data_IF_963182423140
#
_entry.id   IF_963182423140
#
_cell.length_a   1.000
_cell.length_b   1.000
_cell.length_c   1.000
_cell.angle_alpha   90.00
_cell.angle_beta   90.00
_cell.angle_gamma   90.00
#
_symmetry.space_group_name_H-M   'P 1'
#
loop_
_entity.id
_entity.type
_entity.pdbx_description
1 polymer ?
#
# COMPACT_ATOMS: atom_id res chain seq x y z
N UNK A 1 -5.91 -0.14 -16.75
CA UNK A 1 -6.48 -0.27 -15.45
C UNK A 1 -8.19 -0.53 -15.77
N UNK A 2 -8.71 0.67 -15.68
CA UNK A 2 -10.24 0.66 -15.63
C UNK A 2 -11.50 -0.65 -16.43
N UNK A 3 -10.51 -1.08 -17.87
CA UNK A 3 -11.57 -1.66 -18.43
C UNK A 3 -11.23 -3.62 -17.72
N UNK A 4 -9.86 -3.78 -17.16
CA UNK A 4 -9.58 -4.61 -16.66
C UNK A 4 -10.09 -4.26 -15.07
N UNK A 5 -10.67 -3.84 -15.03
CA UNK A 5 -11.37 -3.23 -13.25
C UNK A 5 -13.02 -3.98 -13.71
N UNK A 6 -13.44 -3.49 -14.93
CA UNK A 6 -14.63 -3.98 -14.82
C UNK A 6 -14.63 -5.23 -15.89
N UNK A 7 -13.52 -5.94 -16.44
CA UNK A 7 -13.59 -7.15 -16.36
C UNK A 7 -13.50 -8.33 -14.89
N UNK A 8 -12.67 -8.09 -14.35
CA UNK A 8 -12.92 -8.24 -13.06
C UNK A 8 -14.37 -8.20 -12.31
N UNK A 9 -14.94 -7.62 -12.40
CA UNK A 9 -16.33 -6.66 -11.57
C UNK A 9 -17.35 -7.48 -11.99
N UNK A 10 -17.18 -7.61 -13.32
CA UNK A 10 -18.09 -8.65 -14.37
C UNK A 10 -17.91 -9.84 -13.94
N UNK A 11 -16.84 -10.84 -13.59
CA UNK A 11 -16.52 -12.10 -13.30
C UNK A 11 -17.15 -12.32 -12.22
N UNK A 12 -16.89 -11.08 -11.44
CA UNK A 12 -17.00 -10.96 -9.83
C UNK A 12 -18.13 -11.12 -9.83
N UNK A 13 -19.41 -10.81 -10.46
CA UNK A 13 -20.70 -10.74 -10.59
C UNK A 13 -21.52 -11.79 -11.09
N UNK A 14 -20.82 -12.57 -11.91
CA UNK A 14 -21.39 -13.53 -12.67
C UNK A 14 -21.02 -14.99 -11.53
N UNK A 15 -20.51 -14.68 -10.37
CA UNK A 15 -20.25 -15.69 -9.27
C UNK A 15 -20.86 -15.23 -7.89
N UNK A 16 -21.74 -14.13 -8.10
CA UNK A 16 -22.49 -13.29 -6.83
C UNK A 16 -21.32 -12.83 -5.71
N UNK A 17 -20.20 -12.63 -6.08
CA UNK A 17 -19.02 -11.74 -5.08
C UNK A 17 -19.09 -10.65 -5.17
N UNK A 18 -19.27 -10.25 -3.93
CA UNK A 18 -19.03 -8.88 -3.38
C UNK A 18 -17.36 -8.44 -3.22
N UNK A 19 -17.00 -7.18 -3.67
CA UNK A 19 -15.52 -6.96 -3.54
C UNK A 19 -15.51 -5.17 -2.87
N UNK A 20 -14.67 -4.77 -2.40
CA UNK A 20 -14.29 -3.29 -2.08
C UNK A 20 -13.16 -2.88 -3.42
N UNK A 21 -13.39 -1.68 -3.54
CA UNK A 21 -12.66 -0.63 -4.45
C UNK A 21 -11.31 -0.18 -3.02
N UNK A 22 -10.17 -0.40 -4.17
CA UNK A 22 -8.97 -0.09 -3.17
C UNK A 22 -8.45 0.96 -4.56
N UNK A 23 -8.72 2.22 -4.47
CA UNK A 23 -8.44 3.24 -4.71
C UNK A 23 -7.52 4.68 -4.23
N UNK A 24 -6.28 4.43 -3.79
CA UNK A 24 -5.32 5.44 -2.63
C UNK A 24 -5.40 6.68 -3.67
N UNK A 25 -5.65 7.89 -3.14
CA UNK A 25 -5.52 9.35 -3.90
C UNK A 25 -6.00 10.30 -3.33
N UNK A 26 -5.61 11.28 -4.15
CA UNK A 26 -6.05 12.67 -4.02
C UNK A 26 -7.86 12.88 -4.25
N UNK A 27 -8.05 13.87 -4.47
CA UNK A 27 -9.71 14.48 -4.65
C UNK A 27 -9.89 13.45 -6.14
N UNK A 28 -8.95 13.73 -7.17
CA UNK A 28 -9.34 13.12 -8.66
C UNK A 28 -9.45 11.56 -8.47
N UNK A 29 -9.03 11.00 -7.98
CA UNK A 29 -8.83 9.28 -7.12
C UNK A 29 -10.19 8.72 -6.45
N UNK A 30 -10.66 9.86 -5.52
CA UNK A 30 -11.61 9.61 -5.03
C UNK A 30 -12.70 9.86 -5.76
N UNK A 31 -12.83 10.90 -6.87
CA UNK A 31 -14.01 11.05 -7.74
C UNK A 31 -13.94 9.87 -8.76
N UNK A 32 -13.08 9.67 -9.02
CA UNK A 32 -12.62 8.12 -10.10
C UNK A 32 -13.63 7.11 -9.47
N UNK A 33 -13.15 6.98 -8.02
CA UNK A 33 -13.08 5.62 -7.31
C UNK A 33 -15.19 5.44 -7.34
N UNK A 34 -15.50 6.54 -6.76
CA UNK A 34 -17.01 6.84 -6.17
C UNK A 34 -17.72 6.85 -8.05
N UNK A 35 -17.59 7.00 -9.16
CA UNK A 35 -18.00 7.01 -10.58
C UNK A 35 -17.71 5.31 -10.88
N UNK A 36 -16.64 5.00 -10.45
CA UNK A 36 -16.58 3.38 -10.42
C UNK A 36 -17.39 2.68 -9.86
N UNK A 37 -17.44 2.62 -8.77
CA UNK A 37 -18.67 2.10 -7.40
C UNK A 37 -19.96 2.62 -7.93
N UNK A 38 -20.27 3.69 -8.40
CA UNK A 38 -21.73 3.75 -9.02
C UNK A 38 -22.25 2.71 -10.10
N UNK A 39 -21.49 2.33 -10.94
CA UNK A 39 -21.96 1.20 -12.12
C UNK A 39 -21.70 0.00 -11.59
N UNK A 40 -20.67 -0.37 -10.73
CA UNK A 40 -20.28 -1.88 -10.40
C UNK A 40 -21.31 -2.58 -9.39
N UNK A 41 -22.23 -3.22 -9.66
CA UNK A 41 -23.35 -3.78 -9.00
C UNK A 41 -22.82 -4.87 -7.10
N UNK A 42 -21.47 -5.45 -7.99
CA UNK A 42 -20.74 -6.35 -6.67
C UNK A 42 -19.82 -5.21 -6.14
N UNK A 43 -19.68 -3.89 -6.30
CA UNK A 43 -19.08 -3.10 -5.30
C UNK A 43 -19.65 -2.65 -4.16
N UNK A 44 -19.81 -3.48 -3.34
CA UNK A 44 -20.48 -3.15 -2.08
C UNK A 44 -20.11 -3.20 -0.74
N UNK A 45 -18.71 -3.55 -0.89
CA UNK A 45 -17.64 -3.65 0.72
C UNK A 45 -17.25 -2.06 0.87
N UNK A 46 -16.72 -1.75 2.23
CA UNK A 46 -16.06 -0.16 2.24
C UNK A 46 -14.96 0.00 1.54
N UNK A 47 -14.93 1.50 0.60
CA UNK A 47 -13.80 1.67 -0.43
C UNK A 47 -12.62 2.05 0.37
N UNK A 48 -11.51 1.48 0.06
CA UNK A 48 -10.01 2.39 0.67
C UNK A 48 -9.45 3.24 -0.34
N UNK A 49 -10.12 4.32 -0.37
CA UNK A 49 -9.50 5.75 -0.56
C UNK A 49 -8.47 6.64 -0.04
N UNK A 50 -8.63 6.35 1.25
CA UNK A 50 -7.64 6.84 2.21
C UNK A 50 -7.72 8.85 1.89
N UNK A 51 -8.60 9.27 1.26
CA UNK A 51 -8.95 10.30 0.78
C UNK A 51 -8.57 12.08 2.08
N UNK A 52 -8.61 11.15 3.15
CA UNK A 52 -8.83 11.79 4.53
C UNK A 52 -6.93 12.15 4.97
N UNK A 53 -6.16 11.50 4.40
CA UNK A 53 -5.01 11.24 4.70
C UNK A 53 -4.06 12.42 4.08
N UNK A 54 -4.89 13.33 2.86
CA UNK A 54 -4.05 14.15 1.86
C UNK A 54 -4.37 15.49 2.95
N UNK A 55 -2.79 15.91 2.58
CA UNK A 55 -3.38 17.41 3.65
C UNK A 55 -3.95 18.25 2.51
N UNK A 56 -3.81 18.41 1.02
CA UNK A 56 -4.57 19.24 -0.06
C UNK A 56 -5.41 18.09 -1.28
N UNK A 57 -6.61 17.84 -1.75
CA UNK A 57 -7.21 16.93 -2.31
C UNK A 57 -7.22 17.13 -4.02
N UNK A 58 -6.50 18.60 -4.65
CA UNK A 58 -6.03 18.90 -5.44
C UNK A 58 -7.53 19.34 -6.10
N UNK A 59 -8.41 19.49 -5.58
CA UNK A 59 -9.49 20.01 -6.21
C UNK A 59 -9.72 21.52 -5.49
N UNK A 60 -10.44 22.03 -6.79
CA UNK A 60 -10.73 23.11 -6.76
C UNK A 60 -12.79 23.50 -5.70
N UNK A 61 -12.27 24.00 -4.12
CA UNK A 61 -13.62 23.93 -3.49
C UNK A 61 -13.40 23.17 -2.63
N UNK A 62 -14.72 22.38 -2.37
CA UNK A 62 -14.73 21.52 -0.73
C UNK A 62 -14.28 20.13 -1.52
N UNK A 63 -13.67 19.60 -0.50
CA UNK A 63 -13.54 17.52 -0.55
C UNK A 63 -15.10 17.21 -0.85
N UNK A 64 -14.65 16.02 -2.05
CA UNK A 64 -15.75 14.81 -2.10
C UNK A 64 -16.32 14.71 -0.43
N UNK A 65 -17.73 15.38 0.06
CA UNK A 65 -17.83 15.04 1.74
C UNK A 65 -18.29 13.77 1.66
N UNK A 66 -17.80 12.80 2.95
CA UNK A 66 -18.53 11.86 3.23
C UNK A 66 -19.70 12.10 4.42
N UNK A 67 -21.00 11.64 3.92
CA UNK A 67 -22.04 11.76 4.38
C UNK A 67 -22.72 9.74 4.93
N UNK A 68 -22.85 9.64 5.84
CA UNK A 68 -23.44 8.66 6.87
C UNK A 68 -22.72 7.53 6.22
N UNK A 69 -21.45 7.30 5.81
CA UNK A 69 -20.50 5.95 5.26
C UNK A 69 -20.59 6.81 3.70
N UNK A 70 -21.19 7.38 2.88
CA UNK A 70 -21.53 7.35 1.57
C UNK A 70 -21.05 8.69 1.00
N UNK A 71 -20.91 8.82 -0.43
CA UNK A 71 -20.05 9.93 -0.93
C UNK A 71 -20.95 10.15 -2.11
N UNK A 72 -21.43 11.29 -2.61
CA UNK A 72 -22.21 11.47 -3.59
C UNK A 72 -21.34 11.57 -5.24
N UNK A 73 -22.15 10.63 -5.98
CA UNK A 73 -21.25 10.80 -7.56
C UNK A 73 -21.45 12.35 -7.82
N UNK A 74 -20.45 13.11 -8.18
CA UNK A 74 -20.58 14.09 -8.56
C UNK A 74 -21.05 13.79 -10.14
N UNK A 75 -22.43 15.23 -10.52
CA UNK A 75 -23.37 14.77 -11.36
C UNK A 75 -22.79 15.48 -12.73
N UNK A 76 -21.59 16.59 -12.48
CA UNK A 76 -21.02 17.32 -13.61
C UNK A 76 -20.82 16.34 -14.87
N UNK A 77 -19.77 16.76 -15.89
CA UNK A 77 -19.56 15.80 -16.98
C UNK A 77 -17.98 15.27 -16.79
N UNK A 78 -17.55 14.49 -17.55
CA UNK A 78 -16.53 13.67 -16.59
C UNK A 78 -16.38 12.91 -15.37
N UNK A 79 -15.38 13.37 -14.76
CA UNK A 79 -15.51 13.22 -12.95
C UNK A 79 -16.10 13.88 -12.30
N UNK A 80 -16.84 14.73 -12.93
CA UNK A 80 -17.64 15.67 -12.77
C UNK A 80 -16.82 17.13 -11.42
N UNK A 81 -15.87 16.85 -11.24
CA UNK A 81 -14.63 17.83 -10.54
C UNK A 81 -13.92 18.55 -10.82
N UNK A 82 -13.53 19.89 -10.57
CA UNK A 82 -12.28 20.63 -11.00
C UNK A 82 -10.93 20.62 -10.26
N UNK A 83 -10.51 20.45 -11.36
CA UNK A 83 -8.93 20.51 -10.73
C UNK A 83 -8.00 21.84 -10.41
N UNK A 84 -7.44 22.09 -9.20
CA UNK A 84 -6.94 23.36 -8.87
C UNK A 84 -5.67 23.15 -8.97
N UNK A 85 -5.44 23.79 -10.37
CA UNK A 85 -4.53 23.58 -11.09
C UNK A 85 -3.22 25.13 -10.15
N UNK A 86 -3.22 25.51 -9.47
CA UNK A 86 -2.41 26.11 -8.53
C UNK A 86 -2.34 25.11 -7.26
N UNK A 87 -3.02 24.57 -6.69
CA UNK A 87 -2.58 23.43 -5.90
C UNK A 87 -1.65 22.52 -6.32
N UNK A 88 -1.89 21.98 -7.86
CA UNK A 88 -0.92 21.34 -8.70
C UNK A 88 0.06 22.00 -9.11
N UNK A 89 0.49 22.99 -9.48
CA UNK A 89 1.73 23.50 -9.58
C UNK A 89 2.51 23.87 -8.28
N UNK A 90 2.23 23.81 -7.55
CA UNK A 90 2.02 23.96 -5.49
C UNK A 90 3.12 22.78 -5.67
N UNK A 91 2.20 21.47 -5.59
CA UNK A 91 2.80 19.62 -5.05
C UNK A 91 3.11 19.28 -6.27
N UNK A 92 3.57 20.11 -7.02
CA UNK A 92 4.57 19.10 -8.26
C UNK A 92 5.94 19.31 -7.43
N UNK A 93 6.66 17.92 -7.44
CA UNK A 93 7.96 17.84 -7.45
C UNK A 93 8.69 17.44 -8.75
N UNK A 94 10.11 17.72 -8.81
CA UNK A 94 11.13 17.48 -9.39
C UNK A 94 10.92 15.76 -9.45
N UNK A 95 11.08 15.58 -11.09
CA UNK A 95 10.64 14.17 -11.24
C UNK A 95 12.23 13.49 -10.92
N UNK A 96 13.10 13.99 -10.34
CA UNK A 96 14.60 13.35 -10.39
C UNK A 96 14.69 13.27 -8.62
N UNK A 97 13.77 14.23 -7.83
CA UNK A 97 14.39 13.76 -6.63
C UNK A 97 13.37 12.33 -6.06
N UNK A 98 14.53 11.97 -5.41
CA UNK A 98 13.87 10.98 -4.85
C UNK A 98 12.75 10.58 -3.87
N UNK A 99 12.06 10.42 -4.39
CA UNK A 99 10.45 10.23 -3.30
C UNK A 99 10.64 9.79 -2.36
N UNK A 100 9.96 10.28 -0.88
CA UNK A 100 10.15 9.56 0.53
C UNK A 100 10.03 8.25 0.59
N UNK A 101 9.23 7.18 -0.09
CA UNK A 101 9.12 6.16 -0.30
C UNK A 101 11.02 5.53 -0.70
N UNK A 102 11.78 5.94 -1.83
CA UNK A 102 12.84 5.80 -2.18
C UNK A 102 13.87 6.08 -1.16
N UNK A 103 13.86 7.44 -0.64
CA UNK A 103 14.54 7.81 0.83
C UNK A 103 14.55 7.14 1.81
N UNK A 104 13.31 6.23 2.17
CA UNK A 104 13.09 5.04 3.42
C UNK A 104 13.63 4.08 3.03
N UNK A 105 13.22 3.67 2.03
CA UNK A 105 14.12 2.07 1.06
C UNK A 105 15.69 2.19 1.14
N UNK A 106 16.61 3.29 0.78
CA UNK A 106 17.51 3.38 0.54
C UNK A 106 18.73 3.43 1.82
N UNK A 107 17.96 3.41 3.17
CA UNK A 107 18.01 3.07 4.87
C UNK A 107 18.46 1.74 4.74
N UNK A 108 19.83 1.47 4.89
CA UNK A 108 19.65 -0.22 5.65
C UNK A 108 19.35 -0.21 6.97
N UNK A 109 18.68 -1.46 7.32
CA UNK A 109 17.63 -1.73 8.71
C UNK A 109 18.17 -3.12 7.99
N UNK A 110 17.86 -3.85 9.44
CA UNK A 110 17.71 -5.49 9.94
C UNK A 110 16.42 -5.66 10.23
N UNK A 111 15.10 -6.18 9.88
CA UNK A 111 13.93 -6.33 9.98
C UNK A 111 13.63 -7.74 10.66
N UNK A 112 13.55 -7.85 12.16
CA UNK A 112 13.45 -9.22 12.65
C UNK A 112 11.83 -8.90 12.81
N UNK A 113 11.13 -10.51 12.47
CA UNK A 113 10.02 -10.56 12.51
C UNK A 113 9.99 -11.96 13.64
N UNK A 114 9.12 -11.95 14.51
CA UNK A 114 8.92 -12.91 15.16
C UNK A 114 7.49 -13.45 15.64
N UNK A 115 7.59 -14.91 15.51
CA UNK A 115 6.56 -15.73 15.59
C UNK A 115 6.71 -16.32 16.84
N UNK A 116 5.24 -16.87 17.47
CA UNK A 116 5.41 -17.48 19.06
C UNK A 116 5.43 -18.75 18.58
N UNK A 117 6.12 -19.61 19.24
CA UNK A 117 6.30 -21.05 18.92
C UNK A 117 6.12 -22.27 19.76
N UNK A 118 5.15 -21.67 20.72
CA UNK A 118 4.91 -22.48 21.95
C UNK A 118 5.85 -22.15 23.79
N UNK A 119 5.11 -21.81 24.78
CA UNK A 119 5.86 -21.16 25.80
C UNK A 119 6.30 -19.96 25.45
N UNK A 120 7.76 -20.05 26.02
CA UNK A 120 8.52 -18.51 25.96
C UNK A 120 9.13 -18.41 24.70
N UNK A 121 9.72 -19.62 24.16
CA UNK A 121 10.09 -19.58 22.65
C UNK A 121 9.38 -18.76 21.56
N UNK A 122 9.99 -18.26 20.79
CA UNK A 122 9.97 -17.47 19.64
C UNK A 122 10.68 -17.68 18.66
N UNK A 123 10.19 -18.17 17.08
CA UNK A 123 11.12 -18.29 15.76
C UNK A 123 10.88 -16.91 15.44
N UNK A 124 12.46 -16.67 14.73
CA UNK A 124 12.91 -15.11 14.17
C UNK A 124 13.30 -15.48 12.65
N UNK A 125 12.22 -14.48 11.97
CA UNK A 125 13.21 -14.14 10.76
C UNK A 125 13.81 -12.67 10.26
N UNK A 126 14.89 -13.06 10.15
CA UNK A 126 15.28 -11.74 9.52
C UNK A 126 15.59 -11.15 8.27
N UNK A 127 15.40 -9.75 7.87
CA UNK A 127 15.52 -9.49 6.47
C UNK A 127 16.21 -8.24 6.43
N UNK A 128 16.92 -8.00 5.27
CA UNK A 128 17.27 -6.41 5.23
C UNK A 128 16.27 -5.31 4.83
N UNK A 129 15.03 -6.03 4.04
CA UNK A 129 14.24 -5.28 3.38
C UNK A 129 13.41 -5.91 3.08
N UNK A 130 11.82 -5.04 3.05
CA UNK A 130 10.18 -5.43 3.50
C UNK A 130 10.18 -6.21 2.20
N UNK A 131 10.63 -6.35 0.93
CA UNK A 131 10.49 -6.65 -0.21
C UNK A 131 11.01 -8.26 0.20
N UNK A 132 11.83 -8.54 0.80
CA UNK A 132 12.60 -9.86 0.96
C UNK A 132 11.73 -10.57 1.89
N UNK A 133 10.96 -10.21 3.15
CA UNK A 133 10.27 -10.86 3.36
C UNK A 133 8.73 -11.09 2.92
N UNK A 134 8.42 -10.45 2.01
CA UNK A 134 7.07 -10.06 1.34
C UNK A 134 7.03 -11.33 -0.01
N UNK A 135 8.43 -11.30 -0.63
CA UNK A 135 8.89 -12.33 -1.00
C UNK A 135 9.10 -13.98 -0.95
N UNK A 136 9.60 -14.04 0.68
CA UNK A 136 9.38 -15.06 1.38
C UNK A 136 8.05 -15.71 1.88
N UNK A 137 7.08 -14.49 2.15
CA UNK A 137 6.12 -15.20 2.60
C UNK A 137 5.29 -15.55 0.88
N UNK A 138 4.85 -15.19 0.13
CA UNK A 138 4.58 -15.38 -0.99
C UNK A 138 5.03 -16.50 -1.42
N UNK A 139 6.42 -16.71 -1.16
CA UNK A 139 6.65 -18.37 -1.38
C UNK A 139 6.37 -19.74 -0.47
N UNK A 140 5.40 -19.11 0.05
CA UNK A 140 5.18 -19.82 1.16
C UNK A 140 6.46 -20.72 2.62
N UNK A 141 7.77 -19.57 2.23
CA UNK A 141 8.70 -20.23 3.44
C UNK A 141 8.60 -19.41 4.49
N UNK A 142 7.49 -18.50 4.60
CA UNK A 142 7.16 -18.07 6.15
C UNK A 142 5.62 -18.26 6.95
N UNK A 143 5.41 -18.33 7.90
CA UNK A 143 3.74 -18.60 8.40
C UNK A 143 3.17 -17.90 8.27
N UNK A 144 1.54 -17.99 7.72
CA UNK A 144 0.79 -17.16 7.95
C UNK A 144 0.72 -16.52 9.28
N UNK A 145 -0.23 -15.26 8.98
CA UNK A 145 0.04 -14.45 10.37
C UNK A 145 -0.71 -15.40 11.55
N UNK A 146 -0.67 -14.97 12.56
CA UNK A 146 -1.33 -15.38 13.88
C UNK A 146 -0.57 -14.54 15.09
N UNK A 147 -1.62 -14.83 15.90
CA UNK A 147 -1.50 -13.70 17.50
C UNK A 147 -0.40 -13.57 17.87
N UNK A 148 0.13 -12.63 18.19
CA UNK A 148 1.37 -12.84 18.99
C UNK A 148 2.81 -12.17 18.11
N UNK A 149 2.33 -12.11 16.97
CA UNK A 149 3.52 -12.02 16.25
C UNK A 149 3.98 -10.56 16.14
N UNK A 150 5.10 -10.21 15.82
CA UNK A 150 5.70 -9.10 16.39
C UNK A 150 7.16 -8.44 15.44
N UNK A 151 7.06 -7.22 14.83
CA UNK A 151 8.37 -6.59 13.99
C UNK A 151 8.94 -6.05 14.80
N UNK A 152 10.73 -6.25 15.11
CA UNK A 152 11.25 -5.36 15.56
C UNK A 152 12.39 -5.11 14.45
N UNK A 153 12.78 -3.29 14.19
CA UNK A 153 13.23 -2.77 13.03
C UNK A 153 14.70 -2.43 13.64
N UNK A 154 15.99 -2.63 13.74
CA UNK A 154 16.92 -2.01 13.41
C UNK A 154 17.50 -1.29 12.93
N UNK A 155 17.57 0.09 12.49
CA UNK A 155 18.09 0.61 11.63
C UNK A 155 19.28 1.52 11.80
N UNK A 156 20.52 1.01 10.74
CA UNK A 156 21.82 1.32 10.48
C UNK A 156 22.75 2.37 10.10
N UNK A 157 21.53 3.75 10.60
CA UNK A 157 22.22 4.94 10.71
C UNK A 157 22.68 4.97 12.36
N UNK A 158 24.06 5.15 11.94
CA UNK A 158 24.93 5.10 13.06
C UNK A 158 25.07 4.01 13.33
N UNK A 159 24.69 2.61 12.66
CA UNK A 159 25.45 1.42 13.01
C UNK A 159 26.80 0.84 13.43
N UNK A 160 27.04 0.15 14.27
CA UNK A 160 28.53 -0.21 14.41
C UNK A 160 29.37 -1.74 13.63
N UNK A 161 30.41 -1.52 13.61
CA UNK A 161 30.81 -2.50 13.15
C UNK A 161 29.75 -4.11 13.06
N UNK A 162 29.10 -4.59 14.12
CA UNK A 162 28.50 -5.43 14.37
C UNK A 162 27.46 -5.32 13.64
N UNK A 163 26.71 -4.38 13.40
CA UNK A 163 25.36 -3.81 12.28
C UNK A 163 25.60 -4.46 11.31
N UNK A 164 26.54 -3.70 10.39
CA UNK A 164 27.50 -4.29 9.14
C UNK A 164 27.59 -5.62 8.75
N UNK A 165 28.55 -6.18 9.77
CA UNK A 165 28.41 -7.45 9.54
C UNK A 165 27.08 -8.31 9.31
N UNK A 166 25.84 -8.09 10.87
CA UNK A 166 24.73 -8.50 10.87
C UNK A 166 24.16 -8.66 8.97
N UNK A 167 24.09 -6.89 8.92
CA UNK A 167 23.40 -7.04 7.37
C UNK A 167 24.02 -7.78 6.48
N UNK A 168 25.27 -7.75 6.52
CA UNK A 168 26.21 -8.73 5.63
C UNK A 168 25.24 -9.91 5.43
N UNK A 169 25.47 -10.94 6.49
CA UNK A 169 25.21 -11.65 6.10
C UNK A 169 23.60 -12.14 6.46
N UNK A 170 22.93 -11.44 6.53
CA UNK A 170 21.33 -11.22 6.15
C UNK A 170 21.01 -11.35 4.69
N UNK A 171 21.87 -10.31 3.86
CA UNK A 171 22.08 -9.88 2.24
C UNK A 171 22.53 -11.06 1.58
N UNK A 172 23.40 -12.04 2.21
CA UNK A 172 24.34 -13.01 1.85
C UNK A 172 23.62 -13.89 1.61
N UNK A 173 22.57 -14.42 2.61
CA UNK A 173 21.70 -15.14 2.69
C UNK A 173 19.89 -15.00 1.12
N UNK A 174 20.08 -14.06 1.62
CA UNK A 174 18.92 -13.26 0.50
C UNK A 174 19.06 -13.83 -0.75
N UNK A 175 20.28 -13.31 -1.02
CA UNK A 175 20.87 -12.96 -2.62
C UNK A 175 21.02 -15.06 -2.68
N UNK A 176 21.28 -16.12 -1.92
CA UNK A 176 21.20 -17.44 -2.10
C UNK A 176 19.61 -17.74 -2.18
N UNK A 177 19.05 -17.36 -2.21
CA UNK A 177 17.35 -17.84 -1.97
C UNK A 177 17.01 -17.05 -3.72
N UNK A 178 17.11 -18.18 -4.67
CA UNK A 178 16.79 -18.32 -6.00
C UNK A 178 15.74 -17.16 -6.20
N UNK A 179 15.20 -16.14 -7.19
CA UNK A 179 14.51 -15.24 -7.84
C UNK A 179 13.40 -16.18 -8.02
N UNK A 180 12.16 -16.01 -7.44
CA UNK A 180 10.77 -16.80 -8.11
C UNK A 180 9.97 -16.43 -9.52
N UNK A 181 9.84 -17.49 -10.34
CA UNK A 181 9.32 -17.30 -10.98
C UNK A 181 8.04 -16.28 -11.81
#
# INVERSE_FOLDING_TARGET
MLNQTRRQAVLAAEFNKPFWLQLVGAGITTAFAVHLGSVLSHAQLPYITCSELWKHNLLKGKKLEVKDGHIQVPDGPGLGVEVDEKAVARYTVDAGEPSPKERYRAKKRILRVQWPAGGQHKRVWEFTDEGEYQKEFYNGSIPGFQTGVSLEVEEGEGGGAAFRREHARIAAREASIAPTR
#
